data_IF_617152167160
#
_entry.id   IF_617152167160
#
_cell.length_a   1.000
_cell.length_b   1.000
_cell.length_c   1.000
_cell.angle_alpha   90.00
_cell.angle_beta   90.00
_cell.angle_gamma   90.00
#
_symmetry.space_group_name_H-M   'P 1'
#
loop_
_entity.id
_entity.type
_entity.pdbx_description
1 polymer ?
#
# COMPACT_ATOMS: atom_id res chain seq x y z
N UNK A 1 -11.48 8.40 -45.32
CA UNK A 1 -11.12 8.33 -44.49
C UNK A 1 -11.26 9.56 -43.29
N UNK A 2 -12.21 8.48 -42.29
CA UNK A 2 -12.42 9.14 -41.19
C UNK A 2 -11.22 9.36 -40.15
N UNK A 3 -10.52 10.66 -40.18
CA UNK A 3 -9.65 10.74 -39.11
C UNK A 3 -10.37 10.52 -37.55
N UNK A 4 -9.51 9.44 -37.15
CA UNK A 4 -10.66 8.15 -35.90
C UNK A 4 -10.34 9.03 -34.54
N UNK A 5 -9.51 10.56 -34.59
CA UNK A 5 -9.37 11.34 -33.66
C UNK A 5 -9.32 12.72 -33.87
N UNK A 6 -10.34 13.72 -33.15
CA UNK A 6 -11.00 14.97 -33.71
C UNK A 6 -9.95 15.62 -32.61
N UNK A 7 -9.70 16.28 -32.82
CA UNK A 7 -8.72 17.80 -31.85
C UNK A 7 -9.72 17.91 -30.46
N UNK A 8 -11.23 18.15 -30.60
CA UNK A 8 -11.93 18.35 -29.45
C UNK A 8 -11.88 17.36 -28.53
N UNK A 9 -11.58 16.01 -28.48
CA UNK A 9 -11.38 15.11 -27.39
C UNK A 9 -9.94 15.53 -26.81
N UNK A 10 -9.24 16.35 -26.82
CA UNK A 10 -7.92 16.22 -26.38
C UNK A 10 -8.76 17.89 -25.11
N UNK A 11 -9.12 17.00 -24.14
CA UNK A 11 -9.47 18.21 -22.75
C UNK A 11 -8.17 18.33 -22.02
N UNK A 12 -8.21 19.08 -22.10
CA UNK A 12 -6.32 20.04 -21.22
C UNK A 12 -7.07 20.33 -19.66
N UNK A 13 -6.49 20.12 -18.58
CA UNK A 13 -7.13 20.37 -17.59
C UNK A 13 -6.59 21.73 -17.09
N UNK A 14 -7.67 22.79 -16.93
CA UNK A 14 -7.38 24.26 -16.46
C UNK A 14 -5.70 24.84 -15.53
N UNK A 15 -6.20 23.26 -14.64
CA UNK A 15 -4.80 23.95 -13.04
C UNK A 15 -3.81 23.51 -13.70
N UNK A 16 -3.56 22.80 -15.32
CA UNK A 16 -1.65 22.28 -15.68
C UNK A 16 -1.18 22.86 -15.93
N UNK A 17 -0.96 24.46 -16.13
CA UNK A 17 -0.44 25.78 -16.27
C UNK A 17 0.30 25.84 -15.02
N UNK A 18 -0.55 25.71 -14.26
CA UNK A 18 -0.45 26.80 -12.80
C UNK A 18 0.60 26.18 -12.04
N UNK A 19 0.10 24.86 -12.46
CA UNK A 19 1.30 23.52 -11.64
C UNK A 19 2.32 23.59 -12.46
N UNK A 20 2.39 23.52 -13.46
CA UNK A 20 3.78 23.17 -14.49
C UNK A 20 4.56 24.76 -13.95
N UNK A 21 3.61 25.84 -14.71
CA UNK A 21 4.94 27.15 -13.73
C UNK A 21 5.10 27.33 -12.26
N UNK A 22 4.23 26.41 -11.46
CA UNK A 22 5.27 26.41 -10.17
C UNK A 22 6.59 25.33 -10.26
N UNK A 23 6.36 24.56 -10.76
CA UNK A 23 7.58 23.48 -11.02
C UNK A 23 8.44 24.19 -11.26
N UNK A 24 7.94 24.78 -12.54
CA UNK A 24 9.89 25.91 -13.44
C UNK A 24 10.43 26.49 -12.47
N UNK A 25 9.30 27.53 -11.36
CA UNK A 25 10.21 28.71 -10.62
C UNK A 25 10.52 27.96 -9.35
N UNK A 26 9.96 26.77 -8.99
CA UNK A 26 10.93 25.95 -7.91
C UNK A 26 12.67 25.34 -8.90
N UNK A 27 12.07 24.62 -9.52
CA UNK A 27 13.55 24.13 -10.48
C UNK A 27 14.99 25.23 -10.52
N UNK A 28 14.19 26.87 -11.41
CA UNK A 28 15.15 27.54 -11.54
C UNK A 28 15.48 28.26 -9.94
N UNK A 29 14.72 27.78 -8.91
CA UNK A 29 15.11 28.89 -7.67
C UNK A 29 16.18 27.67 -6.74
N UNK A 30 15.95 26.56 -6.49
CA UNK A 30 16.80 25.00 -5.87
C UNK A 30 17.84 24.49 -6.98
N UNK A 31 17.66 25.04 -8.34
CA UNK A 31 18.81 24.14 -8.94
C UNK A 31 19.68 23.17 -8.58
N UNK A 32 18.29 22.10 -8.35
CA UNK A 32 18.53 20.49 -8.60
C UNK A 32 19.92 19.85 -9.44
N UNK A 33 20.37 19.34 -8.71
CA UNK A 33 21.74 18.59 -9.62
C UNK A 33 20.72 17.45 -10.51
N UNK A 34 19.71 16.46 -9.85
CA UNK A 34 19.12 15.66 -10.77
C UNK A 34 17.49 16.20 -10.59
N UNK A 35 17.07 16.82 -11.64
CA UNK A 35 15.69 17.21 -12.04
C UNK A 35 14.66 15.68 -11.47
N UNK A 36 15.22 14.84 -12.25
CA UNK A 36 14.37 13.63 -12.05
C UNK A 36 13.76 13.51 -10.45
N UNK A 37 15.00 13.13 -9.61
CA UNK A 37 14.54 12.89 -8.29
C UNK A 37 14.06 14.35 -7.48
N UNK A 38 13.82 15.76 -8.07
CA UNK A 38 13.77 16.88 -7.44
C UNK A 38 11.77 16.54 -7.96
N UNK A 39 11.75 16.25 -9.13
CA UNK A 39 10.59 15.96 -9.57
C UNK A 39 9.35 15.16 -9.06
N UNK A 40 10.27 13.85 -8.92
CA UNK A 40 9.36 12.91 -8.15
C UNK A 40 8.51 13.44 -6.78
N UNK A 41 9.94 13.83 -5.94
CA UNK A 41 10.03 14.85 -4.91
C UNK A 41 9.02 15.72 -4.69
N UNK A 42 8.88 16.89 -5.49
CA UNK A 42 8.07 18.38 -5.81
C UNK A 42 6.41 17.86 -6.14
N UNK A 43 6.13 16.31 -6.89
CA UNK A 43 4.98 15.94 -6.78
C UNK A 43 4.29 15.43 -6.08
N UNK A 44 5.36 14.16 -5.47
CA UNK A 44 4.51 13.81 -3.89
C UNK A 44 4.23 14.90 -3.05
N UNK A 45 4.84 15.67 -2.77
CA UNK A 45 4.49 16.96 -1.57
C UNK A 45 3.56 17.57 -1.81
N UNK A 46 3.35 18.25 -3.34
CA UNK A 46 2.05 18.91 -3.53
C UNK A 46 0.51 17.78 -3.73
N UNK A 47 0.92 16.37 -4.07
CA UNK A 47 -0.24 15.74 -4.02
C UNK A 47 -0.51 15.16 -2.15
N UNK A 48 0.20 15.53 -1.68
CA UNK A 48 0.16 15.33 -0.23
C UNK A 48 0.84 13.49 0.46
N UNK A 49 1.57 13.19 -0.82
CA UNK A 49 2.16 11.84 -0.65
C UNK A 49 3.70 12.24 0.34
N UNK A 50 4.52 11.13 0.48
CA UNK A 50 5.42 11.29 1.26
C UNK A 50 6.89 10.99 0.42
N UNK A 51 7.71 11.93 0.00
CA UNK A 51 8.67 11.93 -0.88
C UNK A 51 9.74 10.63 -1.47
N UNK A 52 9.52 10.09 -2.75
CA UNK A 52 10.54 8.75 -2.54
C UNK A 52 11.78 9.65 -2.12
N UNK A 53 12.99 10.68 -2.53
CA UNK A 53 13.97 10.44 -2.22
C UNK A 53 14.65 11.19 -0.57
N UNK A 54 15.34 11.03 -0.40
CA UNK A 54 15.90 11.90 0.67
C UNK A 54 16.88 13.11 0.30
N UNK A 55 17.23 13.33 1.28
CA UNK A 55 17.98 14.85 1.04
C UNK A 55 19.10 14.19 0.49
N UNK A 56 19.69 13.22 0.25
CA UNK A 56 21.13 12.36 -0.24
C UNK A 56 20.55 12.13 -1.93
N UNK A 57 18.88 12.25 -1.62
CA UNK A 57 18.70 11.23 -3.35
C UNK A 57 18.87 10.11 -3.59
N UNK A 58 18.75 9.69 -2.45
CA UNK A 58 18.51 7.97 -2.09
C UNK A 58 16.95 8.10 -1.92
N UNK A 59 16.77 7.04 -2.89
CA UNK A 59 15.43 6.15 -3.15
C UNK A 59 15.09 5.83 -1.75
N UNK A 60 13.97 6.57 -0.99
CA UNK A 60 13.61 5.66 0.41
C UNK A 60 12.23 5.29 0.03
N UNK A 61 11.82 3.75 -0.11
CA UNK A 61 10.63 3.02 0.09
C UNK A 61 9.63 3.34 1.19
N UNK A 62 8.82 4.28 0.54
CA UNK A 62 7.88 4.67 0.97
C UNK A 62 6.41 3.52 0.85
N UNK A 63 5.90 2.71 1.46
CA UNK A 63 5.46 1.79 1.57
C UNK A 63 4.21 1.33 0.88
N UNK A 64 4.03 2.16 -0.26
CA UNK A 64 2.22 2.23 -1.02
C UNK A 64 2.64 2.42 -2.17
N UNK A 65 3.54 2.22 -2.59
CA UNK A 65 4.11 1.85 -4.04
C UNK A 65 4.06 0.47 -4.08
N UNK A 66 3.71 -0.16 -3.99
CA UNK A 66 3.78 -1.78 -4.53
C UNK A 66 2.12 -2.07 -5.19
N UNK A 67 1.99 -1.77 -5.90
CA UNK A 67 1.67 -2.71 -7.35
C UNK A 67 2.54 -2.85 -8.22
N UNK A 68 3.03 -4.17 -8.50
CA UNK A 68 3.85 -4.42 -9.26
C UNK A 68 5.28 -4.19 -9.56
N UNK A 69 6.56 -5.52 -8.91
CA UNK A 69 7.43 -6.21 -9.69
C UNK A 69 7.78 -7.05 -8.52
N UNK A 70 7.42 -8.52 -9.10
CA UNK A 70 8.09 -9.84 -9.07
C UNK A 70 9.67 -9.24 -9.05
N UNK A 71 10.75 -9.44 -8.13
CA UNK A 71 11.96 -9.98 -8.13
C UNK A 71 12.69 -10.29 -7.10
N UNK A 72 13.23 -11.69 -6.62
CA UNK A 72 13.38 -11.72 -5.50
C UNK A 72 14.89 -11.28 -5.14
N UNK A 73 15.56 -10.62 -3.94
CA UNK A 73 16.72 -10.59 -3.38
C UNK A 73 16.32 -10.07 -2.05
N UNK A 74 16.64 -11.39 -1.25
CA UNK A 74 17.56 -11.16 0.38
C UNK A 74 18.21 -10.16 0.59
N UNK A 75 18.08 -8.72 1.59
CA UNK A 75 18.28 -8.35 2.13
C UNK A 75 18.16 -8.23 3.81
N UNK A 76 19.00 -7.98 4.54
CA UNK A 76 17.96 -8.20 6.11
C UNK A 76 17.96 -6.94 6.80
N UNK A 77 16.31 -6.53 7.29
CA UNK A 77 15.28 -5.56 6.76
C UNK A 77 15.65 -4.93 8.80
N UNK A 78 15.92 -3.35 8.70
CA UNK A 78 15.87 -2.84 9.51
C UNK A 78 14.73 -2.40 9.65
N UNK A 79 13.32 -3.01 10.71
CA UNK A 79 12.21 -3.12 10.59
C UNK A 79 11.80 -1.24 11.03
N UNK A 80 11.00 -0.93 9.48
CA UNK A 80 9.92 0.49 10.16
C UNK A 80 8.82 0.48 10.87
N UNK A 81 8.05 1.51 11.07
CA UNK A 81 6.23 1.09 11.88
C UNK A 81 6.02 0.37 11.59
N UNK A 82 5.69 -1.02 11.93
CA UNK A 82 4.84 -2.21 12.16
C UNK A 82 3.58 -1.99 11.42
N UNK A 83 3.75 -2.73 10.06
CA UNK A 83 2.14 -3.25 9.94
C UNK A 83 1.88 -4.33 10.83
N UNK A 84 1.52 -3.99 11.76
CA UNK A 84 0.87 -4.83 12.59
C UNK A 84 0.00 -5.60 12.83
N UNK A 85 -0.42 -5.92 11.88
CA UNK A 85 -1.53 -6.88 11.52
C UNK A 85 -0.67 -7.65 11.18
N UNK A 86 -0.02 -7.62 9.64
CA UNK A 86 1.06 -7.96 8.36
C UNK A 86 2.18 -9.12 9.96
N UNK A 87 2.59 -8.14 11.29
CA UNK A 87 3.35 -8.97 12.00
C UNK A 87 2.55 -10.05 12.73
N UNK A 88 1.83 -9.95 13.44
CA UNK A 88 0.24 -10.60 14.08
C UNK A 88 -0.15 -11.63 12.93
N UNK A 89 -0.24 -11.63 11.66
CA UNK A 89 0.28 -12.55 10.36
C UNK A 89 1.46 -13.31 10.16
N UNK A 90 2.03 -12.81 9.90
CA UNK A 90 3.36 -13.50 10.31
C UNK A 90 3.77 -14.25 11.24
N UNK A 91 3.42 -13.94 12.34
CA UNK A 91 3.61 -15.09 13.46
C UNK A 91 2.68 -16.45 13.22
N UNK A 92 1.49 -16.57 13.02
CA UNK A 92 0.96 -17.75 12.72
C UNK A 92 0.85 -18.09 11.24
N UNK A 93 2.07 -17.53 10.09
CA UNK A 93 2.41 -17.96 9.18
C UNK A 93 2.65 -19.26 9.08
N UNK A 94 2.52 -20.54 8.44
CA UNK A 94 3.02 -21.41 8.40
C UNK A 94 4.12 -21.53 7.13
N UNK A 95 5.14 -21.48 6.82
CA UNK A 95 6.46 -22.07 6.12
C UNK A 95 6.37 -20.37 4.79
N UNK A 96 6.75 -19.01 5.62
CA UNK A 96 6.04 -17.89 4.47
C UNK A 96 5.05 -18.05 3.23
N UNK A 97 4.64 -19.15 3.61
CA UNK A 97 3.18 -19.04 2.90
C UNK A 97 2.14 -18.03 3.49
N UNK A 98 1.21 -16.78 2.70
CA UNK A 98 -0.04 -16.09 3.03
C UNK A 98 -1.12 -17.03 3.85
N UNK A 99 -0.73 -18.13 4.38
CA UNK A 99 -1.84 -19.13 5.00
C UNK A 99 -1.33 -19.63 6.46
N UNK A 100 -2.37 -19.67 7.25
CA UNK A 100 -2.70 -20.30 8.33
C UNK A 100 -3.26 -21.02 9.08
N UNK A 101 -3.16 -21.95 10.11
CA UNK A 101 -4.11 -23.01 10.76
C UNK A 101 -4.78 -22.23 10.70
N UNK A 102 -6.72 -22.81 10.58
CA UNK A 102 -7.83 -22.86 10.71
C UNK A 102 -8.28 -22.53 12.26
N UNK A 103 -7.17 -23.39 13.09
CA UNK A 103 -7.11 -23.66 14.62
C UNK A 103 -6.48 -22.58 15.15
N UNK A 104 -5.67 -21.60 14.54
CA UNK A 104 -5.04 -20.22 15.19
C UNK A 104 -5.86 -19.24 14.17
N UNK A 105 -6.94 -19.16 13.84
CA UNK A 105 -7.95 -18.22 13.58
C UNK A 105 -8.51 -17.36 14.99
N UNK A 106 -9.22 -18.11 15.96
CA UNK A 106 -9.71 -17.58 17.22
C UNK A 106 -8.39 -16.73 17.44
N UNK A 107 -6.88 -17.03 17.95
CA UNK A 107 -6.10 -16.45 18.30
C UNK A 107 -6.18 -15.08 17.67
N UNK A 108 -5.61 -15.66 16.17
CA UNK A 108 -5.25 -14.20 15.34
C UNK A 108 -6.46 -13.33 15.83
N UNK A 109 -7.76 -13.47 15.54
CA UNK A 109 -8.69 -12.30 15.68
C UNK A 109 -8.44 -11.41 17.18
N UNK A 110 -8.52 -12.61 18.47
CA UNK A 110 -8.31 -11.95 19.32
C UNK A 110 -6.97 -10.96 20.07
N UNK A 111 -5.98 -11.36 19.32
CA UNK A 111 -4.75 -10.40 19.11
C UNK A 111 -5.29 -9.16 18.03
N UNK A 112 -5.45 -9.12 17.24
CA UNK A 112 -5.83 -8.26 16.14
C UNK A 112 -6.97 -7.23 16.85
N UNK A 113 -7.85 -7.26 17.96
CA UNK A 113 -8.60 -6.86 18.87
C UNK A 113 -7.90 -6.05 20.06
N UNK A 114 -6.41 -7.18 20.94
CA UNK A 114 -5.76 -6.26 21.81
C UNK A 114 -5.12 -5.61 21.01
N UNK A 115 -4.41 -5.56 19.92
CA UNK A 115 -3.83 -4.34 19.57
C UNK A 115 -4.29 -3.44 19.12
N UNK A 116 -5.30 -3.55 18.51
CA UNK A 116 -6.23 -2.39 17.70
C UNK A 116 -6.80 -1.99 18.89
N UNK A 117 -7.11 -2.52 19.72
CA UNK A 117 -7.98 -1.46 21.01
C UNK A 117 -9.22 -1.89 20.34
N UNK A 118 -9.87 -2.49 19.21
CA UNK A 118 -11.27 -2.61 19.26
C UNK A 118 -12.18 -3.66 20.50
N UNK A 119 -13.58 -3.65 20.26
CA UNK A 119 -14.42 -3.75 20.83
C UNK A 119 -14.61 -5.36 20.26
N UNK A 120 -14.60 -6.69 21.14
CA UNK A 120 -14.97 -7.87 20.75
C UNK A 120 -16.30 -7.73 19.55
N UNK A 121 -17.37 -6.88 19.75
CA UNK A 121 -18.50 -6.56 19.13
C UNK A 121 -18.12 -5.66 17.71
N UNK A 122 -17.08 -4.60 17.48
CA UNK A 122 -16.59 -4.48 16.07
C UNK A 122 -15.82 -5.63 15.29
N UNK A 123 -16.15 -6.90 15.56
CA UNK A 123 -15.58 -7.63 14.46
C UNK A 123 -16.89 -8.89 14.37
N UNK A 124 -16.96 -9.22 12.85
CA UNK A 124 -17.85 -10.50 13.23
C UNK A 124 -17.32 -11.70 13.51
N UNK A 125 -18.06 -12.61 14.17
CA UNK A 125 -17.82 -14.26 14.69
C UNK A 125 -16.97 -14.98 14.03
N UNK A 126 -15.89 -15.93 14.76
CA UNK A 126 -15.46 -16.54 13.85
C UNK A 126 -16.09 -17.38 13.28
N UNK A 127 -16.98 -17.88 13.68
CA UNK A 127 -18.14 -19.05 12.67
C UNK A 127 -18.21 -18.41 11.37
N UNK A 128 -17.91 -17.15 11.10
CA UNK A 128 -19.18 -16.40 10.25
C UNK A 128 -17.80 -16.10 9.42
N UNK A 129 -16.39 -15.13 9.73
CA UNK A 129 -15.49 -15.31 8.96
C UNK A 129 -14.48 -16.67 8.63
N UNK A 130 -15.08 -17.49 9.24
CA UNK A 130 -14.71 -19.66 8.85
C UNK A 130 -15.64 -19.83 7.56
N UNK A 131 -16.70 -19.32 7.22
CA UNK A 131 -17.62 -19.68 6.32
C UNK A 131 -17.47 -18.78 5.00
N UNK A 132 -16.93 -17.56 5.29
CA UNK A 132 -16.21 -16.75 4.11
C UNK A 132 -15.18 -16.95 3.78
N UNK A 133 -14.28 -17.38 4.32
CA UNK A 133 -13.04 -17.46 3.79
C UNK A 133 -12.35 -18.57 3.09
N UNK A 134 -11.51 -18.93 1.76
CA UNK A 134 -11.16 -19.81 1.58
C UNK A 134 -10.34 -20.75 2.49
N UNK A 135 -10.86 -21.87 2.90
CA UNK A 135 -9.92 -22.91 3.83
C UNK A 135 -9.70 -23.96 2.22
N UNK A 136 -8.32 -24.05 2.17
CA UNK A 136 -7.76 -25.15 1.64
C UNK A 136 -7.25 -26.16 2.69
N UNK A 137 -8.45 -27.19 2.98
CA UNK A 137 -8.04 -28.23 4.05
C UNK A 137 -8.45 -27.59 5.27
N UNK A 138 -7.38 -27.49 6.27
CA UNK A 138 -7.18 -27.69 7.53
C UNK A 138 -6.34 -25.56 7.72
N UNK A 139 -6.57 -25.10 5.96
CA UNK A 139 -5.40 -23.60 6.17
C UNK A 139 -6.47 -22.54 5.71
N UNK A 140 -6.22 -21.65 6.39
CA UNK A 140 -6.90 -20.07 5.38
C UNK A 140 -5.88 -19.57 5.20
N UNK A 141 -6.43 -18.54 3.96
CA UNK A 141 -6.06 -17.66 3.45
C UNK A 141 -5.66 -16.25 4.02
N UNK A 142 -4.48 -16.04 4.85
CA UNK A 142 -4.29 -14.83 5.10
C UNK A 142 -4.64 -13.36 4.80
N UNK A 143 -4.21 -13.52 3.72
CA UNK A 143 -4.61 -12.48 3.04
C UNK A 143 -6.28 -11.87 2.78
N UNK A 144 -6.86 -13.02 2.54
CA UNK A 144 -7.77 -13.08 2.13
C UNK A 144 -9.29 -12.10 3.26
N UNK A 145 -8.40 -13.11 4.60
CA UNK A 145 -8.84 -12.85 6.11
C UNK A 145 -8.28 -10.84 5.90
N UNK A 146 -7.75 -10.16 5.85
CA UNK A 146 -7.07 -9.18 5.84
C UNK A 146 -8.06 -8.49 4.83
N UNK A 147 -8.51 -8.94 3.80
CA UNK A 147 -9.26 -8.33 3.05
C UNK A 147 -10.42 -7.99 3.68
N UNK A 148 -10.84 -9.26 3.89
CA UNK A 148 -12.09 -9.10 4.65
C UNK A 148 -12.67 -8.77 6.01
N UNK A 149 -11.51 -8.54 6.49
CA UNK A 149 -12.01 -7.06 7.70
C UNK A 149 -11.44 -5.76 7.66
N UNK A 150 -10.59 -5.48 6.38
CA UNK A 150 -10.19 -4.34 6.45
C UNK A 150 -10.90 -4.11 4.73
N UNK A 151 -11.16 -4.58 4.39
CA UNK A 151 -11.51 -3.63 2.86
C UNK A 151 -13.01 -3.49 2.77
N UNK A 152 -13.36 -2.48 1.89
CA UNK A 152 -15.06 -2.33 1.89
C UNK A 152 -15.26 -3.33 0.60
N UNK A 153 -16.18 -4.46 0.64
CA UNK A 153 -17.11 -5.13 -0.36
C UNK A 153 -17.53 -4.13 -1.83
N UNK A 154 -17.54 -3.84 -3.09
CA UNK A 154 -17.64 -3.09 -3.83
C UNK A 154 -18.84 -2.62 -4.25
#
# INVERSE_FOLDING_TARGET
>A
MDALYAVEQVHIPQELGAIMKQYTKAILRDEPTDVYKYSANFFAIISGRCPPFDENGVYVEDEYASTQSNDKVNTPTPVPRQDIIGEIFQKYSRNNADTASLEDLPHILKEIVTVMGLKEDDLPPVAEVASVLHTEGDFIDLLELRQLLFEPEP
#
